data_IF_403043953720
#
_entry.id   IF_403043953720
#
_cell.length_a   1.000
_cell.length_b   1.000
_cell.length_c   1.000
_cell.angle_alpha   90.00
_cell.angle_beta   90.00
_cell.angle_gamma   90.00
#
_symmetry.space_group_name_H-M   'P 1'
#
loop_
_entity.id
_entity.type
_entity.pdbx_description
1 polymer ?
#
# COMPACT_ATOMS: atom_id res chain seq x y z
N UNK A 1 -17.37 14.15 16.20
CA UNK A 1 -15.50 14.03 16.02
C UNK A 1 -15.35 15.12 15.76
N UNK A 2 -14.41 15.90 16.18
CA UNK A 2 -13.96 17.20 16.26
C UNK A 2 -13.53 17.26 14.34
N UNK A 3 -13.40 18.63 13.96
CA UNK A 3 -13.04 19.10 12.79
C UNK A 3 -11.39 18.96 12.54
N UNK A 4 -11.30 18.25 11.13
CA UNK A 4 -9.90 18.31 11.24
C UNK A 4 -9.77 19.39 10.57
N UNK A 5 -8.21 19.65 10.88
CA UNK A 5 -7.26 21.16 10.63
C UNK A 5 -6.91 20.87 9.10
N UNK A 6 -6.32 19.41 8.38
CA UNK A 6 -5.93 19.33 7.23
C UNK A 6 -6.65 19.23 6.25
N UNK A 7 -6.38 20.00 5.18
CA UNK A 7 -7.24 19.68 3.94
C UNK A 7 -7.19 18.64 3.58
N UNK A 8 -8.11 17.54 2.37
CA UNK A 8 -8.30 16.86 1.90
C UNK A 8 -8.25 16.89 0.45
N UNK A 9 -7.78 16.30 -0.78
CA UNK A 9 -8.49 16.66 -1.96
C UNK A 9 -9.70 15.89 -2.06
N UNK A 10 -10.54 16.55 -3.11
CA UNK A 10 -12.06 16.29 -3.35
C UNK A 10 -12.20 15.16 -4.23
N UNK A 11 -11.27 13.92 -4.19
CA UNK A 11 -11.59 12.59 -4.90
C UNK A 11 -12.24 11.74 -4.13
N UNK A 12 -12.63 11.16 -4.46
CA UNK A 12 -13.28 9.47 -4.09
C UNK A 12 -12.40 8.86 -2.95
N UNK A 13 -10.48 8.55 -3.03
CA UNK A 13 -10.23 8.08 -2.31
C UNK A 13 -9.91 9.53 -1.09
N UNK A 14 -9.88 10.90 -1.32
CA UNK A 14 -9.57 11.58 -0.50
C UNK A 14 -10.65 11.85 0.90
N UNK A 15 -11.97 11.70 0.15
CA UNK A 15 -12.83 11.89 0.96
C UNK A 15 -12.77 10.51 2.10
N UNK A 16 -12.55 9.22 1.52
CA UNK A 16 -12.90 8.11 1.98
C UNK A 16 -11.73 8.08 2.98
N UNK A 17 -10.72 8.46 2.59
CA UNK A 17 -9.55 8.52 3.52
C UNK A 17 -10.19 10.12 4.96
N UNK A 18 -10.31 11.07 4.35
CA UNK A 18 -10.77 12.32 5.22
C UNK A 18 -12.23 11.62 6.47
N UNK A 19 -12.79 10.39 5.94
CA UNK A 19 -13.71 9.96 6.78
C UNK A 19 -12.88 8.82 7.68
N UNK A 20 -12.12 8.18 7.31
CA UNK A 20 -11.38 7.37 8.30
C UNK A 20 -10.51 8.51 9.21
N UNK A 21 -9.91 9.51 8.83
CA UNK A 21 -9.33 10.60 9.64
C UNK A 21 -9.68 10.97 11.05
N UNK A 22 -11.84 11.28 10.45
CA UNK A 22 -12.27 11.87 11.71
C UNK A 22 -12.91 10.63 12.92
N UNK A 23 -13.23 9.44 11.99
CA UNK A 23 -13.37 7.98 13.26
C UNK A 23 -12.05 7.88 13.89
N UNK A 24 -10.37 7.73 13.43
CA UNK A 24 -9.49 7.85 14.14
C UNK A 24 -9.73 9.19 15.27
N UNK A 25 -9.95 10.45 15.09
CA UNK A 25 -10.00 11.13 16.07
C UNK A 25 -11.04 11.16 16.70
N UNK A 26 -11.98 10.32 16.90
CA UNK A 26 -13.15 9.88 17.93
C UNK A 26 -12.52 8.89 18.65
N UNK A 27 -11.89 7.86 17.73
CA UNK A 27 -11.52 6.59 18.62
C UNK A 27 -11.54 6.64 20.19
N UNK A 28 -11.12 7.15 20.78
CA UNK A 28 -11.53 6.96 22.47
C UNK A 28 -13.23 6.90 22.52
N UNK A 29 -13.73 8.46 22.44
CA UNK A 29 -15.28 8.12 22.54
C UNK A 29 -16.34 6.78 21.82
N UNK A 30 -14.94 6.61 20.44
CA UNK A 30 -15.84 5.19 20.05
C UNK A 30 -15.16 3.83 20.40
N UNK A 31 -14.73 3.98 21.25
CA UNK A 31 -13.79 2.80 22.38
C UNK A 31 -12.97 2.38 21.02
N UNK A 32 -12.47 2.36 20.26
CA UNK A 32 -11.66 1.91 19.28
C UNK A 32 -10.20 1.64 19.51
N UNK A 33 -9.78 0.99 20.14
CA UNK A 33 -7.93 0.70 20.58
C UNK A 33 -7.12 0.47 19.34
N UNK A 34 -8.06 -0.90 18.76
CA UNK A 34 -7.14 -1.21 17.20
C UNK A 34 -7.93 -1.76 16.24
N UNK A 35 -7.66 -1.19 14.93
CA UNK A 35 -8.48 -1.11 13.85
C UNK A 35 -7.71 -1.23 12.66
N UNK A 36 -8.47 -2.02 11.32
CA UNK A 36 -8.42 -1.69 10.29
C UNK A 36 -9.56 -1.14 9.52
N UNK A 37 -9.10 0.15 8.70
CA UNK A 37 -9.71 1.01 7.54
C UNK A 37 -9.48 0.35 6.32
N UNK A 38 -10.26 -0.31 5.53
CA UNK A 38 -10.32 -0.44 4.19
C UNK A 38 -10.62 0.84 3.27
N UNK A 39 -9.81 1.53 2.53
CA UNK A 39 -10.43 3.26 1.64
C UNK A 39 -10.19 2.07 -0.05
N UNK A 40 -10.48 2.60 -0.71
CA UNK A 40 -10.44 1.77 -2.08
C UNK A 40 -10.23 3.15 -3.30
N UNK A 41 -9.34 3.12 -4.29
CA UNK A 41 -9.60 3.47 -5.62
C UNK A 41 -9.03 2.38 -6.71
N UNK A 42 -10.64 2.93 -7.62
CA UNK A 42 -10.34 2.09 -8.81
C UNK A 42 -9.61 2.48 -9.74
N UNK A 43 -9.71 1.81 -11.05
CA UNK A 43 -9.57 2.40 -12.32
C UNK A 43 -8.08 1.63 -12.69
N UNK A 44 -7.23 1.23 -11.94
CA UNK A 44 -6.00 0.58 -12.47
C UNK A 44 -6.35 -0.57 -13.37
N UNK A 45 -7.42 -0.68 -13.96
CA UNK A 45 -7.45 -1.77 -14.99
C UNK A 45 -7.51 -1.86 -16.53
N UNK A 46 -6.43 -0.91 -17.12
CA UNK A 46 -6.26 0.05 -17.59
C UNK A 46 -5.78 -0.46 -19.03
N UNK A 47 -6.89 -1.23 -20.05
CA UNK A 47 -6.69 -2.05 -21.01
C UNK A 47 -6.73 -1.02 -22.06
N UNK A 48 -6.84 0.46 -21.71
CA UNK A 48 -7.30 1.31 -23.04
C UNK A 48 -6.48 2.75 -22.28
N UNK A 49 -6.15 3.58 -22.92
CA UNK A 49 -5.69 4.96 -22.58
C UNK A 49 -4.85 4.91 -21.24
N UNK A 50 -3.95 3.79 -20.82
CA UNK A 50 -3.17 4.22 -19.87
C UNK A 50 -2.25 4.67 -19.68
N UNK A 51 -1.53 5.21 -20.55
CA UNK A 51 -0.96 6.71 -20.26
C UNK A 51 -1.18 7.96 -19.73
N UNK A 52 -2.71 8.07 -20.61
CA UNK A 52 -3.48 9.18 -19.71
C UNK A 52 -3.84 9.19 -18.16
N UNK A 53 -4.37 7.72 -18.50
CA UNK A 53 -5.59 7.68 -17.02
C UNK A 53 -4.67 7.35 -15.69
N UNK A 54 -3.63 6.49 -15.88
CA UNK A 54 -2.78 6.35 -14.54
C UNK A 54 -1.57 7.34 -14.10
N UNK A 55 -1.33 8.08 -15.13
CA UNK A 55 -0.76 9.22 -13.93
C UNK A 55 -1.24 10.60 -12.95
N UNK A 56 -2.62 10.44 -13.61
CA UNK A 56 -3.63 10.80 -12.74
C UNK A 56 -4.30 10.14 -11.54
N UNK A 57 -4.45 8.82 -11.87
CA UNK A 57 -4.35 7.77 -10.63
C UNK A 57 -3.50 8.08 -9.36
N UNK A 58 -2.02 7.69 -9.99
CA UNK A 58 -0.87 8.08 -9.24
C UNK A 58 -0.37 9.67 -8.14
N UNK A 59 -1.32 10.70 -8.91
CA UNK A 59 -1.59 12.16 -8.34
C UNK A 59 -1.97 11.84 -7.81
N UNK A 60 -3.52 11.57 -7.50
CA UNK A 60 -4.76 11.37 -6.38
C UNK A 60 -4.46 10.51 -5.23
N UNK A 61 -3.65 9.45 -5.48
CA UNK A 61 -2.88 7.95 -4.62
C UNK A 61 -2.21 9.32 -3.31
N UNK A 62 -1.17 9.94 -4.28
CA UNK A 62 -0.04 10.96 -4.02
C UNK A 62 -0.53 11.81 -2.50
N UNK A 63 -1.38 12.65 -3.22
CA UNK A 63 -1.61 13.42 -2.79
C UNK A 63 -2.73 13.21 -1.52
N UNK A 64 -3.68 12.45 -1.60
CA UNK A 64 -5.12 11.96 -0.88
C UNK A 64 -3.93 10.55 0.39
N UNK A 65 -2.96 10.01 0.30
CA UNK A 65 -1.79 9.60 1.11
C UNK A 65 -1.27 10.87 1.89
N UNK A 66 -0.96 11.66 1.42
CA UNK A 66 -0.20 12.48 2.04
C UNK A 66 -0.76 13.67 3.05
N UNK A 67 -2.29 13.74 2.72
CA UNK A 67 -3.45 14.54 3.57
C UNK A 67 -3.54 13.49 4.69
N UNK A 68 -3.78 12.47 4.17
CA UNK A 68 -4.01 11.39 5.74
C UNK A 68 -2.55 11.42 7.00
N UNK A 69 -1.67 11.08 5.92
CA UNK A 69 -0.47 11.22 7.00
C UNK A 69 -0.69 12.32 7.70
N UNK A 70 -0.21 14.08 6.75
CA UNK A 70 -0.11 15.09 7.29
C UNK A 70 -1.83 15.37 8.87
N UNK A 71 -2.68 14.36 8.35
CA UNK A 71 -3.75 14.80 9.41
C UNK A 71 -3.46 13.40 10.71
N UNK A 72 -2.81 12.58 10.68
CA UNK A 72 -2.62 12.00 11.43
C UNK A 72 -1.07 12.05 12.26
N UNK A 73 -0.15 13.07 11.74
CA UNK A 73 0.97 13.43 12.06
C UNK A 73 0.51 14.88 13.11
N UNK A 74 -0.59 15.84 12.60
CA UNK A 74 -1.05 16.95 13.18
C UNK A 74 -1.94 16.68 14.51
N UNK A 75 -2.29 15.12 14.87
CA UNK A 75 -3.23 14.24 15.99
C UNK A 75 -2.25 13.85 16.82
N UNK A 76 -0.62 13.89 16.33
CA UNK A 76 0.45 13.10 17.05
C UNK A 76 0.09 11.55 17.23
N UNK A 77 -0.27 11.16 15.74
CA UNK A 77 -0.52 9.71 15.89
C UNK A 77 0.20 8.94 14.75
N UNK A 78 1.07 9.53 13.89
CA UNK A 78 2.27 9.26 12.94
C UNK A 78 2.55 8.03 13.20
N UNK A 79 3.43 7.83 14.55
CA UNK A 79 3.85 6.37 14.89
C UNK A 79 2.31 5.06 15.62
N UNK A 80 1.20 5.63 15.29
CA UNK A 80 0.10 4.72 15.89
C UNK A 80 -0.98 4.73 14.70
N UNK A 81 -0.60 4.99 13.19
CA UNK A 81 -1.12 4.80 12.18
C UNK A 81 0.12 4.35 10.83
N UNK A 82 -0.55 3.44 10.59
CA UNK A 82 0.21 3.22 9.24
C UNK A 82 -0.42 3.12 8.12
N UNK A 83 -0.12 4.13 7.27
CA UNK A 83 -1.30 2.72 5.52
C UNK A 83 -0.13 2.59 4.30
N UNK A 84 -1.10 1.29 3.63
CA UNK A 84 -0.23 0.74 2.99
C UNK A 84 -0.98 0.36 1.86
N UNK A 85 -0.52 0.47 0.47
CA UNK A 85 -0.94 -0.04 -0.36
C UNK A 85 -1.42 -1.51 -0.40
N UNK A 86 -2.11 -2.29 -1.18
CA UNK A 86 -2.29 -3.49 -1.83
C UNK A 86 -3.28 -3.94 -2.77
N UNK A 87 -2.99 -4.63 -4.04
CA UNK A 87 -3.75 -5.23 -5.17
C UNK A 87 -3.55 -6.41 -5.51
N UNK A 88 -4.79 -6.37 -6.22
CA UNK A 88 -4.71 -8.53 -6.31
C UNK A 88 -3.97 -8.42 -8.06
N UNK A 89 -3.97 -7.05 -8.98
CA UNK A 89 -2.61 -7.24 -10.06
C UNK A 89 -1.77 -6.23 -10.28
N UNK A 90 -0.50 -6.53 -10.93
CA UNK A 90 0.22 -5.38 -11.24
C UNK A 90 -0.11 -5.50 -13.01
N UNK A 91 0.68 -4.42 -13.61
CA UNK A 91 0.63 -4.39 -15.37
C UNK A 91 1.66 -4.73 -15.98
N UNK A 92 1.81 -5.32 -17.09
CA UNK A 92 2.47 -6.16 -18.02
C UNK A 92 3.34 -4.82 -18.63
N UNK A 93 4.74 -5.14 -18.69
CA UNK A 93 5.50 -4.28 -19.54
C UNK A 93 5.29 -3.77 -20.93
N UNK A 94 4.80 -5.03 -21.52
CA UNK A 94 4.15 -5.01 -22.58
C UNK A 94 2.86 -3.76 -22.92
N UNK A 95 3.19 -3.07 -24.52
CA UNK A 95 1.64 -2.40 -24.60
C UNK A 95 0.42 -3.75 -25.59
N UNK A 96 -0.61 -3.64 -24.85
CA UNK A 96 -2.04 -4.11 -26.13
C UNK A 96 -2.25 -3.40 -27.15
N UNK A 97 -2.27 -1.97 -27.18
CA UNK A 97 -2.39 -1.05 -27.68
C UNK A 97 -2.12 -0.01 -27.25
N UNK A 98 -3.37 0.86 -26.61
CA UNK A 98 -2.78 2.08 -25.64
C UNK A 98 -3.36 2.04 -24.22
N UNK A 99 -3.32 0.62 -24.03
CA UNK A 99 -3.38 -0.07 -22.69
C UNK A 99 -2.51 -1.04 -22.04
N UNK A 100 -2.56 -1.52 -21.53
CA UNK A 100 -1.44 -2.96 -20.69
C UNK A 100 -2.37 -4.78 -20.31
N UNK A 101 -1.71 -5.48 -20.39
CA UNK A 101 -2.65 -6.61 -19.83
C UNK A 101 -1.94 -6.76 -18.20
N UNK A 102 -2.66 -7.57 -17.32
CA UNK A 102 -2.69 -7.95 -16.21
C UNK A 102 -1.08 -8.71 -16.24
N UNK A 103 -0.31 -8.23 -15.09
CA UNK A 103 0.70 -8.50 -14.83
C UNK A 103 1.04 -9.12 -12.69
N UNK A 104 1.74 -9.53 -12.88
CA UNK A 104 1.86 -10.21 -11.42
C UNK A 104 3.23 -9.19 -10.13
N UNK A 105 3.70 -8.64 -10.77
CA UNK A 105 4.61 -7.63 -10.13
C UNK A 105 4.27 -6.52 -9.97
N UNK A 106 4.54 -5.79 -8.71
CA UNK A 106 4.09 -4.45 -8.45
C UNK A 106 4.32 -3.24 -7.56
N UNK A 107 4.92 -2.49 -7.36
CA UNK A 107 4.99 -1.94 -6.33
C UNK A 107 4.09 -1.04 -5.47
N UNK A 108 4.09 -1.50 -3.98
CA UNK A 108 3.39 -1.10 -2.80
C UNK A 108 4.16 0.04 -1.97
N UNK A 109 2.93 1.34 -1.90
CA UNK A 109 3.47 1.98 -0.64
C UNK A 109 3.39 1.61 0.70
N UNK A 110 4.51 2.46 1.74
CA UNK A 110 4.17 1.90 3.07
C UNK A 110 4.50 3.53 3.53
N UNK A 111 3.55 3.80 4.51
CA UNK A 111 3.67 5.79 4.89
C UNK A 111 3.34 5.72 6.38
N UNK A 112 3.78 6.11 7.23
CA UNK A 112 3.58 6.56 8.77
C UNK A 112 5.31 6.39 9.82
N UNK A 113 5.28 6.88 11.19
CA UNK A 113 6.55 7.16 11.36
C UNK A 113 6.83 6.17 12.06
N UNK A 114 5.89 5.11 11.91
CA UNK A 114 6.32 3.50 12.29
C UNK A 114 7.13 2.96 10.81
N UNK A 115 7.56 3.24 10.19
CA UNK A 115 8.15 2.87 9.04
C UNK A 115 9.78 3.34 8.42
N UNK A 116 10.31 2.56 7.97
CA UNK A 116 11.51 3.22 8.06
C UNK A 116 11.86 3.86 6.68
N UNK A 117 11.46 4.82 6.52
CA UNK A 117 10.94 5.42 5.38
C UNK A 117 12.27 5.80 4.17
N UNK A 118 12.12 6.63 3.23
CA UNK A 118 12.61 7.04 2.53
C UNK A 118 13.55 5.74 1.78
N UNK A 119 13.75 4.56 1.34
CA UNK A 119 13.92 3.50 0.84
C UNK A 119 13.32 2.73 0.07
N UNK A 120 13.75 1.60 -0.70
CA UNK A 120 12.94 0.62 -1.60
C UNK A 120 13.48 -0.29 -0.67
N UNK A 121 12.19 -0.84 -0.48
CA UNK A 121 12.12 -2.37 0.08
C UNK A 121 12.65 -3.58 -1.19
N UNK A 122 13.26 -4.24 -1.02
CA UNK A 122 13.62 -5.40 -1.90
C UNK A 122 14.38 -4.79 -2.94
N UNK A 123 14.13 -5.46 -4.17
CA UNK A 123 15.30 -5.40 -5.65
C UNK A 123 14.49 -5.07 -6.79
N UNK A 124 14.71 -3.63 -7.14
CA UNK A 124 14.29 -3.51 -8.40
C UNK A 124 14.15 -4.03 -9.49
N UNK A 125 13.22 -4.53 -10.07
CA UNK A 125 13.81 -5.89 -11.46
C UNK A 125 14.00 -4.55 -12.64
N UNK A 126 14.31 -5.41 -13.39
CA UNK A 126 15.13 -5.06 -14.96
C UNK A 126 13.90 -5.00 -15.59
N UNK A 127 13.26 -4.05 -16.11
CA UNK A 127 11.91 -3.74 -16.84
C UNK A 127 12.71 -3.68 -18.69
N UNK A 128 13.11 -4.19 -18.95
CA UNK A 128 13.63 -4.35 -20.23
C UNK A 128 13.04 -5.88 -20.22
N UNK A 129 11.99 -5.70 -21.79
CA UNK A 129 10.76 -7.19 -22.22
C UNK A 129 12.09 -7.48 -22.64
N UNK A 130 11.86 -9.03 -22.45
CA UNK A 130 12.47 -10.52 -22.64
C UNK A 130 13.76 -10.37 -21.82
N UNK A 131 14.60 -9.08 -20.83
CA UNK A 131 15.02 -9.04 -20.28
C UNK A 131 15.12 -10.23 -19.18
N UNK A 132 16.30 -10.51 -18.16
CA UNK A 132 16.48 -11.61 -17.32
C UNK A 132 15.31 -11.63 -15.59
N UNK A 133 14.53 -10.57 -15.73
CA UNK A 133 13.33 -10.65 -14.72
C UNK A 133 11.73 -10.59 -15.84
N UNK A 134 11.81 -10.59 -16.82
CA UNK A 134 10.66 -10.83 -17.39
C UNK A 134 10.37 -12.31 -17.84
N UNK A 135 9.05 -12.62 -17.04
CA UNK A 135 8.50 -13.84 -16.95
C UNK A 135 7.74 -14.43 -18.57
N UNK A 136 8.53 -13.68 -19.21
CA UNK A 136 7.76 -13.79 -21.13
C UNK A 136 6.49 -12.95 -20.39
N UNK A 137 6.44 -11.57 -21.63
CA UNK A 137 5.00 -11.10 -22.14
C UNK A 137 4.93 -10.06 -20.90
N UNK A 138 5.98 -9.47 -20.95
CA UNK A 138 6.14 -8.33 -20.01
C UNK A 138 5.86 -8.41 -18.54
N UNK A 139 5.54 -10.09 -18.17
CA UNK A 139 5.08 -9.98 -16.41
C UNK A 139 6.11 -10.10 -15.49
N UNK A 140 6.56 -9.10 -14.27
CA UNK A 140 7.54 -9.72 -13.83
C UNK A 140 6.52 -10.51 -12.60
N UNK A 141 7.61 -11.21 -11.70
CA UNK A 141 7.25 -12.25 -10.86
C UNK A 141 7.70 -11.89 -9.58
N UNK A 142 6.77 -11.28 -8.59
CA UNK A 142 7.38 -10.69 -7.25
C UNK A 142 8.64 -11.55 -6.31
N UNK A 143 9.67 -11.39 -6.03
CA UNK A 143 10.20 -11.17 -5.37
C UNK A 143 10.37 -11.66 -3.68
N UNK A 144 9.15 -10.70 -3.68
CA UNK A 144 8.61 -10.67 -1.66
C UNK A 144 7.09 -11.02 -2.05
N UNK A 145 6.75 -11.72 -1.72
CA UNK A 145 5.14 -12.33 -1.32
C UNK A 145 5.07 -11.41 -0.50
N UNK A 146 3.23 -11.75 -0.54
CA UNK A 146 2.29 -10.77 0.21
C UNK A 146 2.67 -11.11 1.50
N UNK A 147 2.48 -12.43 1.89
CA UNK A 147 2.91 -12.87 2.91
C UNK A 147 3.99 -12.25 3.82
N UNK A 148 4.95 -12.21 3.67
CA UNK A 148 6.21 -11.52 3.96
C UNK A 148 6.10 -10.15 4.27
N UNK A 149 5.08 -9.73 3.50
CA UNK A 149 4.84 -7.80 3.75
C UNK A 149 3.92 -7.93 4.31
N UNK A 150 2.78 -8.68 4.29
CA UNK A 150 1.50 -8.23 5.34
C UNK A 150 2.03 -9.06 6.82
N UNK A 151 2.86 -9.88 6.63
CA UNK A 151 3.71 -10.18 8.35
C UNK A 151 4.55 -9.27 9.02
N UNK A 152 5.35 -8.61 7.90
CA UNK A 152 5.75 -7.76 8.27
C UNK A 152 5.11 -6.17 9.10
N UNK A 153 4.01 -5.87 8.62
CA UNK A 153 3.20 -5.21 9.24
C UNK A 153 2.26 -5.69 10.44
N UNK A 154 1.92 -6.91 10.08
CA UNK A 154 1.20 -7.55 11.28
C UNK A 154 2.35 -7.44 12.90
N UNK A 155 3.28 -7.64 12.34
CA UNK A 155 4.32 -7.54 13.90
C UNK A 155 4.19 -6.05 14.89
N UNK A 156 4.25 -4.86 13.66
CA UNK A 156 4.26 -4.09 14.01
C UNK A 156 2.88 -3.19 15.07
N UNK A 157 1.40 -3.88 14.40
CA UNK A 157 0.15 -4.09 15.07
C UNK A 157 0.10 -4.56 15.88
N UNK A 158 1.10 -5.71 16.78
CA UNK A 158 0.87 -6.24 17.51
C UNK A 158 0.51 -7.83 17.35
N UNK A 159 0.49 -8.13 16.44
CA UNK A 159 0.15 -9.76 16.24
C UNK A 159 1.16 -10.21 16.46
N UNK A 160 1.57 -11.46 17.71
CA UNK A 160 1.92 -12.44 17.76
C UNK A 160 2.81 -13.56 16.76
N UNK A 161 4.00 -13.94 17.42
CA UNK A 161 4.29 -15.07 16.47
C UNK A 161 3.61 -16.21 15.58
N UNK A 162 3.16 -16.54 16.76
CA UNK A 162 2.08 -18.05 16.56
C UNK A 162 0.79 -17.52 15.91
N UNK A 163 0.31 -16.67 15.75
CA UNK A 163 -1.24 -15.90 15.43
C UNK A 163 -0.69 -15.23 13.80
N UNK A 164 0.59 -14.86 13.68
CA UNK A 164 1.56 -14.72 12.61
C UNK A 164 1.88 -15.72 11.39
N UNK A 165 2.16 -17.31 12.23
CA UNK A 165 2.46 -18.89 11.52
C UNK A 165 1.31 -18.82 11.04
N UNK A 166 -0.18 -18.77 11.95
CA UNK A 166 -1.52 -19.26 11.86
C UNK A 166 -1.99 -18.40 10.38
N UNK A 167 -1.86 -17.04 10.25
CA UNK A 167 -2.49 -16.13 9.11
C UNK A 167 -2.01 -16.26 7.99
N UNK A 168 -0.42 -16.19 8.30
CA UNK A 168 0.68 -16.57 6.93
C UNK A 168 1.19 -18.00 6.60
N UNK A 169 0.38 -19.02 6.64
CA UNK A 169 1.29 -20.38 6.94
C UNK A 169 2.67 -20.40 5.90
N UNK A 170 2.73 -19.41 4.46
CA UNK A 170 4.00 -19.72 3.81
C UNK A 170 4.84 -19.01 4.52
N UNK A 171 5.22 -18.62 5.85
CA UNK A 171 5.79 -17.55 6.11
C UNK A 171 7.60 -18.30 6.58
N UNK A 172 7.13 -19.96 6.83
CA UNK A 172 8.44 -20.62 7.19
C UNK A 172 9.04 -21.19 5.76
N UNK A 173 8.64 -20.64 4.59
CA UNK A 173 9.13 -21.32 3.38
C UNK A 173 10.25 -19.68 3.01
N UNK A 174 10.36 -18.91 4.31
CA UNK A 174 11.13 -18.07 3.46
C UNK A 174 12.06 -17.42 4.20
N UNK A 175 13.56 -17.32 3.46
CA UNK A 175 14.17 -17.09 5.32
C UNK A 175 14.65 -15.35 5.68
N UNK A 176 13.74 -15.12 4.97
CA UNK A 176 13.57 -13.35 6.05
C UNK A 176 12.06 -13.37 6.00
N UNK A 177 10.97 -13.54 7.01
CA UNK A 177 9.98 -13.75 7.06
C UNK A 177 9.47 -12.35 7.67
N UNK A 178 10.44 -11.53 7.90
CA UNK A 178 10.25 -10.32 8.23
C UNK A 178 11.11 -9.08 7.39
N UNK A 179 10.71 -8.20 7.08
CA UNK A 179 11.09 -7.29 5.90
C UNK A 179 12.04 -6.44 5.94
N UNK A 180 11.81 -6.19 7.79
CA UNK A 180 12.50 -4.81 8.60
C UNK A 180 11.93 -3.51 8.03
N UNK A 181 10.74 -3.66 7.31
CA UNK A 181 10.56 -2.10 6.75
C UNK A 181 9.92 -0.77 8.28
N UNK A 182 9.02 -2.14 9.21
CA UNK A 182 8.71 -1.23 10.52
C UNK A 182 9.46 -1.06 11.78
N UNK A 183 9.63 -0.11 12.30
CA UNK A 183 10.25 0.52 13.53
C UNK A 183 9.75 -0.10 14.58
#
# INVERSE_FOLDING_TARGET
APALGTPFPDTDLGRQLRMVARLISARGALQMDRQIFFVGQGGYDTHDSQLANHPDMLSDLSASLTAFYDAMSAMGLGDRVTSFTASDFGRTLTSNGDGTDHGWGSHHFVVGDAVQGGRIVGTMPDLTVGGPDDADWGQIIPRIAVDQYAATLSSWYGMSDTDRALVFPNLSRFSSPNLGFMV
#
